data_IF_423995635021
#
_entry.id   IF_423995635021
#
_cell.length_a   1.000
_cell.length_b   1.000
_cell.length_c   1.000
_cell.angle_alpha   90.00
_cell.angle_beta   90.00
_cell.angle_gamma   90.00
#
_symmetry.space_group_name_H-M   'P 1'
#
loop_
_entity.id
_entity.type
_entity.pdbx_description
1 polymer ?
#
# COMPACT_ATOMS: atom_id res chain seq x y z
N UNK A 1 -7.00 3.96 -12.99
CA UNK A 1 -8.11 4.30 -14.05
C UNK A 1 -9.11 4.96 -13.10
N UNK A 2 -9.89 5.35 -14.55
CA UNK A 2 -11.17 6.37 -13.79
C UNK A 2 -12.34 5.64 -13.50
N UNK A 3 -12.40 4.42 -14.44
CA UNK A 3 -13.36 3.39 -13.99
C UNK A 3 -12.85 2.19 -13.82
N UNK A 4 -12.86 0.83 -13.31
CA UNK A 4 -12.36 -0.43 -13.58
C UNK A 4 -11.52 -0.34 -12.47
N UNK A 5 -10.47 -1.16 -12.71
CA UNK A 5 -8.83 -1.63 -11.68
C UNK A 5 -8.02 -2.28 -12.57
N UNK A 6 -6.61 -1.76 -11.99
CA UNK A 6 -5.17 -2.19 -12.49
C UNK A 6 -4.71 -2.39 -11.66
N UNK A 7 -4.65 -3.68 -11.59
CA UNK A 7 -3.99 -4.04 -10.06
C UNK A 7 -3.12 -5.47 -9.86
N UNK A 8 -2.17 -5.75 -9.82
CA UNK A 8 -0.97 -7.04 -9.72
C UNK A 8 -1.78 -8.07 -9.10
N UNK A 9 -2.51 -7.58 -7.55
CA UNK A 9 -3.12 -8.04 -6.45
C UNK A 9 -4.87 -8.02 -6.81
N UNK A 10 -5.18 -8.99 -6.34
CA UNK A 10 -6.61 -9.34 -6.14
C UNK A 10 -7.19 -9.48 -4.76
N UNK A 11 -6.99 -8.57 -3.97
CA UNK A 11 -6.88 -8.99 -1.92
C UNK A 11 -8.19 -8.82 -2.12
N UNK A 12 -8.71 -9.70 -1.08
CA UNK A 12 -10.05 -10.24 -0.53
C UNK A 12 -10.78 -8.61 0.36
N UNK A 13 -9.87 -8.38 0.38
CA UNK A 13 -10.24 -7.07 1.17
C UNK A 13 -10.38 -5.35 0.18
N UNK A 14 -10.25 -5.85 -0.81
CA UNK A 14 -10.00 -4.56 -1.66
C UNK A 14 -11.16 -3.77 -1.77
N UNK A 15 -11.19 -2.30 -1.17
CA UNK A 15 -12.48 -0.90 -1.28
C UNK A 15 -12.77 -1.37 -2.55
N UNK A 16 -11.69 -1.44 -4.04
CA UNK A 16 -12.36 -1.05 -5.28
C UNK A 16 -12.56 -2.69 -6.25
N UNK A 17 -12.82 -2.92 -5.52
CA UNK A 17 -13.29 -4.31 -5.43
C UNK A 17 -12.55 -5.54 -6.05
N UNK A 18 -12.77 -6.48 -6.85
CA UNK A 18 -11.67 -7.48 -7.17
C UNK A 18 -11.62 -7.35 -8.79
N UNK A 19 -10.37 -7.58 -9.38
CA UNK A 19 -10.05 -7.67 -10.77
C UNK A 19 -10.93 -8.03 -11.62
N UNK A 20 -11.85 -8.60 -11.55
CA UNK A 20 -12.92 -9.45 -12.87
C UNK A 20 -13.51 -7.90 -13.51
N UNK A 21 -13.76 -6.86 -12.95
CA UNK A 21 -14.30 -6.13 -13.77
C UNK A 21 -13.17 -5.46 -14.78
N UNK A 22 -12.34 -5.65 -14.57
CA UNK A 22 -10.81 -5.16 -15.84
C UNK A 22 -10.45 -3.79 -15.18
N UNK A 23 -9.25 -3.24 -16.52
CA UNK A 23 -9.15 -1.96 -15.99
C UNK A 23 -10.03 -1.11 -16.76
N UNK A 24 -11.63 -1.18 -16.96
CA UNK A 24 -12.11 -0.30 -17.31
C UNK A 24 -12.21 0.21 -18.74
N UNK A 25 -13.46 1.09 -19.08
CA UNK A 25 -13.42 1.55 -20.45
C UNK A 25 -12.00 3.05 -21.15
N UNK A 26 -12.31 3.67 -19.82
CA UNK A 26 -11.48 5.41 -19.68
C UNK A 26 -9.63 4.90 -20.32
N UNK A 27 -9.31 3.24 -19.57
CA UNK A 27 -7.95 3.25 -19.36
C UNK A 27 -7.05 4.27 -18.42
N UNK A 28 -5.84 4.00 -18.51
CA UNK A 28 -5.30 4.75 -17.65
C UNK A 28 -4.71 6.51 -18.06
N UNK A 29 -5.40 7.67 -17.07
CA UNK A 29 -5.01 8.91 -17.61
C UNK A 29 -3.23 8.81 -18.31
N UNK A 30 -3.48 10.16 -19.16
CA UNK A 30 -1.94 10.18 -19.01
C UNK A 30 -1.31 10.87 -18.19
N UNK A 31 0.06 11.38 -18.14
CA UNK A 31 0.67 11.70 -17.27
C UNK A 31 0.83 13.44 -17.52
N UNK A 32 0.34 13.84 -18.65
CA UNK A 32 -0.04 15.49 -18.42
C UNK A 32 -1.74 15.92 -18.08
N UNK A 33 -2.06 15.03 -18.17
CA UNK A 33 -3.57 14.74 -17.88
C UNK A 33 -3.62 14.76 -16.11
N UNK A 34 -2.56 13.92 -15.51
CA UNK A 34 -2.58 14.10 -14.14
C UNK A 34 -2.20 15.60 -13.75
N UNK A 35 -0.73 15.59 -14.41
CA UNK A 35 -0.42 16.63 -13.72
C UNK A 35 -1.42 18.21 -14.05
N UNK A 36 -1.55 18.28 -15.31
CA UNK A 36 -3.07 19.44 -15.51
C UNK A 36 -4.03 19.47 -13.93
N UNK A 37 -4.51 18.31 -14.30
CA UNK A 37 -5.31 18.40 -12.98
C UNK A 37 -5.39 18.50 -11.68
N UNK A 38 -4.12 17.86 -11.29
CA UNK A 38 -3.32 17.99 -9.82
C UNK A 38 -2.88 19.34 -9.64
N UNK A 39 -2.68 20.50 -11.08
CA UNK A 39 -2.34 21.92 -10.77
C UNK A 39 -3.15 22.81 -10.40
N UNK A 40 -4.89 22.25 -10.97
CA UNK A 40 -5.80 22.71 -10.99
C UNK A 40 -6.39 22.65 -9.84
N UNK A 41 -6.41 21.50 -9.50
CA UNK A 41 -7.14 21.40 -8.09
C UNK A 41 -6.14 21.94 -6.65
N UNK A 42 -4.49 22.07 -7.21
CA UNK A 42 -4.32 22.56 -6.06
C UNK A 42 -4.26 24.09 -6.23
N UNK A 43 -4.04 24.82 -7.31
CA UNK A 43 -4.67 26.02 -7.57
C UNK A 43 -6.07 26.59 -7.39
N UNK A 44 -6.86 25.73 -7.06
CA UNK A 44 -8.34 26.36 -6.33
C UNK A 44 -8.67 25.50 -4.84
N UNK A 45 -7.61 24.74 -4.29
CA UNK A 45 -7.09 25.19 -2.85
C UNK A 45 -6.85 26.29 -2.45
N UNK A 46 -5.72 26.68 -2.95
CA UNK A 46 -5.06 27.82 -2.32
C UNK A 46 -5.12 29.02 -2.66
N UNK A 47 -6.45 29.54 -3.35
CA UNK A 47 -7.40 30.04 -3.95
C UNK A 47 -8.74 30.26 -2.64
N UNK A 48 -9.13 28.92 -2.17
CA UNK A 48 -9.77 28.62 -1.10
C UNK A 48 -9.22 29.45 -0.01
N UNK A 49 -7.84 29.22 -0.12
CA UNK A 49 -7.14 29.34 1.57
C UNK A 49 -7.26 27.85 2.48
N UNK A 50 -7.21 26.57 1.19
CA UNK A 50 -7.55 25.34 2.53
C UNK A 50 -6.33 25.16 2.38
N UNK A 51 -6.22 24.26 3.65
CA UNK A 51 -4.63 23.75 4.16
C UNK A 51 -4.60 21.92 3.28
N UNK A 52 -3.69 21.68 2.99
CA UNK A 52 -2.87 20.86 2.38
C UNK A 52 -1.83 19.51 3.22
N UNK A 53 -2.43 18.73 4.06
CA UNK A 53 -1.26 17.72 4.65
C UNK A 53 -0.53 17.13 3.68
N UNK A 54 -1.23 16.51 2.96
CA UNK A 54 -0.46 15.63 2.03
C UNK A 54 -1.36 14.67 0.47
N UNK A 55 -0.43 14.92 -0.29
CA UNK A 55 -1.21 13.82 -1.69
C UNK A 55 -0.66 12.84 -1.65
N UNK A 56 -1.44 12.03 -1.74
CA UNK A 56 -1.75 10.99 -1.65
C UNK A 56 -1.75 9.77 -3.11
N UNK A 57 -0.77 8.72 -3.68
CA UNK A 57 -1.43 7.87 -4.34
C UNK A 57 -1.58 6.63 -4.14
N UNK A 58 -3.18 6.78 -4.18
CA UNK A 58 -3.81 5.67 -4.11
C UNK A 58 -4.88 5.37 -5.08
N UNK A 59 -5.83 4.54 -5.11
CA UNK A 59 -6.63 4.29 -6.01
C UNK A 59 -7.12 3.09 -6.45
N UNK A 60 -7.84 2.81 -7.77
CA UNK A 60 -8.62 1.77 -8.39
C UNK A 60 -7.57 0.77 -9.23
N UNK A 61 -6.13 0.36 -8.08
CA UNK A 61 -5.73 -0.60 -8.63
C UNK A 61 -4.16 -0.25 -7.51
N UNK A 62 -2.78 -0.52 -8.45
CA UNK A 62 -1.71 -0.66 -8.27
C UNK A 62 -1.34 0.62 -8.93
N UNK A 63 -0.43 1.91 -8.40
CA UNK A 63 0.29 2.99 -8.54
C UNK A 63 1.14 2.99 -9.50
N UNK A 64 1.90 1.71 -9.23
CA UNK A 64 3.45 1.59 -9.99
C UNK A 64 3.10 0.91 -11.01
N UNK A 65 2.27 0.37 -11.49
CA UNK A 65 1.89 -0.21 -12.66
C UNK A 65 1.47 1.11 -13.86
N UNK A 66 1.39 1.90 -13.47
CA UNK A 66 1.51 3.02 -14.35
C UNK A 66 2.74 3.22 -15.48
N UNK A 67 2.87 2.98 -16.35
CA UNK A 67 3.63 3.53 -17.40
C UNK A 67 4.55 4.36 -16.90
N UNK A 68 4.06 5.79 -16.73
CA UNK A 68 4.98 6.96 -16.60
C UNK A 68 4.63 7.35 -14.76
N UNK A 69 4.85 6.23 -14.41
CA UNK A 69 4.69 6.33 -12.98
C UNK A 69 5.97 7.19 -12.27
N UNK A 70 6.99 7.21 -12.56
CA UNK A 70 8.15 7.94 -12.26
C UNK A 70 7.86 9.82 -12.28
N UNK A 71 7.88 9.59 -13.62
CA UNK A 71 7.27 11.06 -13.86
C UNK A 71 6.18 11.40 -13.65
N UNK A 72 4.84 11.00 -13.25
CA UNK A 72 3.73 11.85 -12.44
C UNK A 72 4.06 12.04 -10.71
N UNK A 73 5.29 10.80 -10.58
CA UNK A 73 5.81 11.23 -9.35
C UNK A 73 6.68 12.23 -9.20
N UNK A 74 7.22 13.02 -10.14
CA UNK A 74 8.45 13.80 -10.36
C UNK A 74 7.13 15.26 -10.80
N UNK A 75 6.47 15.01 -11.07
CA UNK A 75 5.61 16.24 -11.66
C UNK A 75 5.10 16.77 -10.61
N UNK A 76 4.38 15.32 -9.72
CA UNK A 76 3.61 15.73 -8.49
C UNK A 76 4.14 16.74 -7.40
N UNK A 77 5.49 16.00 -7.10
CA UNK A 77 6.98 16.63 -6.12
C UNK A 77 6.88 18.27 -6.60
N UNK A 78 7.43 18.07 -7.84
CA UNK A 78 7.07 19.99 -8.49
C UNK A 78 6.02 20.83 -8.31
N UNK A 79 4.97 20.77 -8.73
CA UNK A 79 3.77 20.87 -8.27
C UNK A 79 3.56 21.05 -6.92
N UNK A 80 3.46 20.43 -5.99
CA UNK A 80 3.66 20.30 -4.34
C UNK A 80 4.30 21.54 -3.52
N UNK A 81 5.60 21.43 -4.12
CA UNK A 81 6.49 22.64 -3.91
C UNK A 81 5.85 23.73 -4.18
N UNK A 82 5.76 23.72 -5.30
CA UNK A 82 4.93 25.25 -5.82
C UNK A 82 3.81 25.97 -4.85
N UNK A 83 3.20 24.86 -4.55
CA UNK A 83 1.53 25.45 -4.11
C UNK A 83 1.60 25.02 -2.90
N UNK A 84 2.26 24.35 -2.30
CA UNK A 84 1.75 23.28 -0.70
C UNK A 84 3.46 23.11 -0.30
N UNK A 85 4.30 23.98 -0.02
CA UNK A 85 5.62 22.83 0.00
C UNK A 85 5.74 22.48 1.69
N UNK A 86 4.84 22.75 2.85
CA UNK A 86 4.63 21.86 3.72
C UNK A 86 4.23 20.45 3.72
N UNK A 87 3.27 20.22 2.58
CA UNK A 87 2.78 19.63 1.87
C UNK A 87 3.55 17.94 2.16
N UNK A 88 2.70 17.01 2.49
CA UNK A 88 3.78 15.41 1.73
C UNK A 88 3.24 14.82 0.89
N UNK A 89 4.05 13.86 0.21
CA UNK A 89 3.78 13.44 -1.18
C UNK A 89 3.82 12.07 -0.67
N UNK A 90 2.71 11.19 -0.72
CA UNK A 90 2.59 9.49 0.34
C UNK A 90 1.94 8.68 -1.34
N UNK A 91 2.65 7.42 -1.04
CA UNK A 91 2.33 6.63 -1.89
C UNK A 91 2.34 5.05 -1.09
N UNK A 92 1.14 4.64 -1.69
CA UNK A 92 0.49 3.38 -1.34
C UNK A 92 0.81 2.48 -2.28
N UNK A 93 1.95 1.26 -2.16
CA UNK A 93 2.35 0.20 -3.30
C UNK A 93 1.91 -1.14 -2.63
N UNK A 94 1.34 -1.84 -3.59
CA UNK A 94 1.57 -2.98 -3.36
C UNK A 94 2.96 -4.01 -3.31
N UNK A 95 3.53 -3.30 -3.41
CA UNK A 95 5.45 -3.44 -3.92
C UNK A 95 5.47 -4.50 -4.33
N UNK A 96 4.82 -5.32 -5.71
CA UNK A 96 5.18 -6.03 -6.77
C UNK A 96 6.17 -5.60 -7.86
N UNK A 97 6.44 -4.49 -8.36
CA UNK A 97 6.97 -3.20 -8.80
C UNK A 97 8.45 -3.41 -8.23
N UNK A 98 8.92 -3.67 -7.26
CA UNK A 98 10.37 -3.39 -7.08
C UNK A 98 11.70 -3.51 -7.52
N UNK A 99 11.24 -5.08 -8.28
CA UNK A 99 12.09 -5.13 -9.61
C UNK A 99 12.60 -4.03 -10.59
N UNK A 100 12.05 -3.25 -10.48
CA UNK A 100 11.74 -2.03 -11.45
C UNK A 100 12.48 -1.10 -11.09
N UNK A 101 13.53 -0.47 -11.42
CA UNK A 101 14.70 0.41 -10.94
C UNK A 101 13.64 1.88 -10.68
N UNK A 102 13.11 1.97 -12.18
CA UNK A 102 12.14 3.60 -12.07
C UNK A 102 11.46 3.76 -11.10
N UNK A 103 10.98 2.83 -10.49
CA UNK A 103 9.49 2.76 -9.43
C UNK A 103 10.09 2.79 -8.00
N UNK A 104 11.24 2.20 -7.77
CA UNK A 104 12.37 2.53 -6.39
C UNK A 104 13.14 3.23 -6.95
N UNK A 105 13.09 4.10 -7.83
CA UNK A 105 13.90 5.91 -7.74
C UNK A 105 12.90 6.49 -7.33
N UNK A 106 11.90 6.34 -7.94
CA UNK A 106 10.53 7.23 -7.94
C UNK A 106 10.33 7.22 -6.17
N UNK A 107 9.83 5.97 -5.80
CA UNK A 107 9.33 5.66 -4.31
C UNK A 107 10.30 6.48 -3.50
N UNK A 108 11.56 6.53 -3.51
CA UNK A 108 12.96 7.39 -3.03
C UNK A 108 12.65 8.29 -2.77
N UNK A 109 12.20 9.11 -3.82
CA UNK A 109 11.89 10.79 -3.61
C UNK A 109 10.65 11.11 -3.11
N UNK A 110 9.79 10.35 -2.74
CA UNK A 110 8.72 10.56 -2.08
C UNK A 110 8.63 10.77 -0.35
N UNK A 111 7.92 11.31 0.34
CA UNK A 111 7.60 12.05 1.79
C UNK A 111 7.77 10.58 2.40
N UNK A 112 6.47 9.59 1.82
CA UNK A 112 6.10 8.39 2.69
C UNK A 112 5.54 7.16 1.46
N UNK A 113 6.37 6.40 2.02
CA UNK A 113 6.63 5.31 0.74
C UNK A 113 6.30 4.11 1.52
N UNK A 114 4.80 4.13 1.31
CA UNK A 114 4.32 3.08 2.20
C UNK A 114 4.22 1.46 1.26
N UNK A 115 4.69 0.54 2.23
CA UNK A 115 5.45 -0.63 0.90
C UNK A 115 4.44 -1.25 1.72
N UNK A 116 3.37 -2.27 1.19
CA UNK A 116 2.76 -3.44 1.98
C UNK A 116 3.39 -5.09 2.02
N UNK A 117 3.02 -5.19 2.99
CA UNK A 117 3.53 -6.60 3.30
C UNK A 117 2.24 -7.26 4.65
N UNK A 118 0.95 -8.07 4.07
CA UNK A 118 0.60 -8.19 4.91
C UNK A 118 0.56 -9.55 4.90
N UNK A 119 1.84 -10.75 5.03
CA UNK A 119 1.90 -11.96 5.33
C UNK A 119 3.49 -12.27 4.87
N UNK A 120 3.76 -12.52 6.18
CA UNK A 120 5.69 -13.43 5.65
C UNK A 120 5.24 -14.81 4.78
N UNK A 121 4.32 -15.27 4.96
CA UNK A 121 3.67 -16.84 4.39
C UNK A 121 3.35 -16.98 3.32
N UNK A 122 3.73 -17.50 1.87
CA UNK A 122 3.21 -17.75 0.86
C UNK A 122 1.85 -17.87 0.35
N UNK A 123 1.27 -19.07 1.71
CA UNK A 123 0.24 -19.82 1.17
C UNK A 123 -0.87 -18.75 1.94
N UNK A 124 -0.77 -17.86 2.77
CA UNK A 124 -1.57 -16.70 2.96
C UNK A 124 -1.71 -15.79 2.25
N UNK A 125 -0.41 -15.29 1.82
CA UNK A 125 -0.22 -14.25 1.01
C UNK A 125 -1.61 -14.59 -0.58
N UNK A 126 -1.17 -15.65 -0.70
CA UNK A 126 -1.81 -16.37 -1.99
C UNK A 126 -2.99 -16.41 -1.83
N UNK A 127 -3.85 -16.39 -0.90
CA UNK A 127 -5.17 -16.36 -0.01
C UNK A 127 -5.83 -15.23 -0.08
N UNK A 128 -4.87 -14.21 0.68
CA UNK A 128 -5.27 -12.72 0.85
C UNK A 128 -5.03 -12.10 -0.11
N UNK A 129 -4.12 -11.61 -0.47
CA UNK A 129 -3.65 -11.30 -1.83
C UNK A 129 -4.00 -11.38 -3.17
N UNK A 130 -4.19 -12.67 -3.02
CA UNK A 130 -4.26 -13.18 -4.60
C UNK A 130 -3.26 -12.30 -5.47
N UNK A 131 -2.40 -12.78 -5.73
CA UNK A 131 -1.10 -12.24 -6.41
C UNK A 131 -1.79 -12.76 -7.96
N UNK A 132 -1.59 -11.80 -9.25
CA UNK A 132 -2.26 -12.44 -10.41
C UNK A 132 -1.12 -12.86 -11.07
N UNK A 133 0.23 -12.66 -10.82
CA UNK A 133 1.59 -13.48 -11.18
C UNK A 133 2.03 -14.34 -10.56
N UNK A 134 1.53 -15.44 -11.48
CA UNK A 134 2.63 -16.91 -11.34
C UNK A 134 4.12 -16.82 -10.58
N UNK A 135 4.43 -15.99 -11.26
CA UNK A 135 5.85 -15.42 -10.34
C UNK A 135 6.56 -14.72 -9.15
N UNK A 136 5.41 -14.56 -8.81
CA UNK A 136 4.78 -13.70 -7.47
C UNK A 136 5.71 -14.65 -5.96
N UNK A 137 6.25 -14.13 -5.27
CA UNK A 137 7.26 -15.16 -4.10
C UNK A 137 7.18 -13.79 -2.78
N UNK A 138 6.53 -14.27 -1.96
CA UNK A 138 7.18 -13.80 -0.86
C UNK A 138 8.33 -13.10 -0.34
N UNK A 139 9.22 -14.55 -0.62
CA UNK A 139 10.23 -14.35 -0.14
C UNK A 139 11.32 -13.49 -0.95
N UNK A 140 10.86 -12.71 -2.15
CA UNK A 140 11.60 -12.52 -3.01
C UNK A 140 11.11 -10.86 -2.71
N UNK A 141 9.53 -10.34 -2.96
CA UNK A 141 9.31 -8.87 -2.37
C UNK A 141 10.04 -8.70 -0.57
N UNK A 142 9.94 -9.42 0.00
CA UNK A 142 10.73 -9.31 1.36
C UNK A 142 12.68 -9.01 1.08
N UNK A 143 12.68 -9.82 0.01
CA UNK A 143 14.09 -9.00 -0.42
C UNK A 143 14.36 -7.65 -0.79
N UNK A 144 13.05 -7.48 -1.70
CA UNK A 144 13.13 -6.27 -2.24
C UNK A 144 13.03 -5.08 -1.45
N UNK A 145 11.80 -5.26 -0.63
CA UNK A 145 11.99 -4.16 0.80
C UNK A 145 13.26 -3.89 1.54
N UNK A 146 13.94 -4.57 1.44
CA UNK A 146 15.05 -4.10 2.17
C UNK A 146 15.68 -3.31 1.55
N UNK A 147 15.25 -3.05 0.57
CA UNK A 147 15.73 -1.61 -0.43
C UNK A 147 15.07 -0.64 0.38
N UNK A 148 14.17 -0.57 1.23
CA UNK A 148 14.21 0.92 1.58
C UNK A 148 14.16 0.46 2.95
N UNK A 149 15.64 -0.20 3.75
CA UNK A 149 15.64 -0.07 5.46
C UNK A 149 15.90 1.23 5.64
N UNK A 150 15.12 1.57 6.94
CA UNK A 150 15.32 2.71 7.13
C UNK A 150 14.63 3.98 6.75
N UNK A 151 13.88 3.76 5.84
CA UNK A 151 12.93 4.75 5.17
C UNK A 151 11.56 4.47 4.82
N UNK A 152 11.38 2.92 4.75
CA UNK A 152 10.47 2.47 4.09
C UNK A 152 9.35 2.09 5.44
N UNK A 153 7.86 2.78 4.99
CA UNK A 153 6.89 2.39 5.66
C UNK A 153 6.13 1.08 5.62
N UNK A 154 6.21 -0.48 6.47
CA UNK A 154 5.36 -1.36 6.06
C UNK A 154 3.97 -0.95 6.42
N UNK A 155 2.92 -1.56 5.87
CA UNK A 155 2.11 -1.10 5.58
C UNK A 155 1.26 -3.00 5.98
N UNK A 156 0.76 -3.25 7.22
CA UNK A 156 0.09 -4.29 7.09
C UNK A 156 -1.63 -3.97 7.66
N UNK A 157 -1.89 -4.93 6.43
CA UNK A 157 -3.56 -5.11 7.29
C UNK A 157 -3.88 -6.59 8.00
N UNK A 158 -4.48 -6.44 8.90
CA UNK A 158 -4.72 -7.91 9.59
C UNK A 158 -6.12 -8.03 10.05
N UNK A 159 -6.64 -9.01 9.78
CA UNK A 159 -7.88 -9.22 9.36
C UNK A 159 -8.11 -11.02 9.41
N UNK A 160 -9.45 -11.59 9.87
CA UNK A 160 -9.67 -12.94 9.57
C UNK A 160 -11.02 -13.61 9.21
N UNK A 161 -11.09 -14.43 9.13
CA UNK A 161 -12.65 -15.12 8.66
C UNK A 161 -11.99 -15.72 7.65
N UNK A 162 -13.95 -16.07 6.58
CA UNK A 162 -13.74 -17.21 5.66
C UNK A 162 -13.37 -16.77 4.21
N UNK A 163 -13.58 -17.65 3.02
CA UNK A 163 -13.10 -16.84 1.89
C UNK A 163 -13.39 -18.58 0.93
N UNK A 164 -14.30 -19.03 0.42
CA UNK A 164 -14.58 -20.14 -0.44
C UNK A 164 -14.26 -21.31 0.34
N UNK A 165 -14.59 -21.31 1.70
CA UNK A 165 -14.57 -22.62 2.75
C UNK A 165 -13.07 -22.86 3.29
N UNK A 166 -12.45 -21.48 3.03
CA UNK A 166 -11.29 -21.61 3.22
C UNK A 166 -11.20 -19.94 4.54
N UNK A 167 -10.30 -20.53 5.97
CA UNK A 167 -9.89 -19.49 6.67
C UNK A 167 -8.58 -19.20 6.32
N UNK A 168 -9.16 -17.54 6.40
CA UNK A 168 -8.30 -16.38 6.41
C UNK A 168 -8.11 -15.65 7.86
N UNK A 169 -6.67 -15.88 8.34
CA UNK A 169 -6.14 -15.13 9.44
C UNK A 169 -5.07 -15.22 9.52
N UNK A 170 -4.33 -13.82 9.56
CA UNK A 170 -3.23 -13.62 9.47
C UNK A 170 -3.03 -12.71 10.97
N UNK A 171 -3.12 -12.88 11.56
CA UNK A 171 -3.40 -12.62 13.46
C UNK A 171 -2.69 -13.98 14.01
N UNK A 172 -2.84 -15.00 13.48
CA UNK A 172 -2.06 -16.09 14.19
C UNK A 172 -1.04 -16.09 15.14
N UNK A 173 -0.36 -16.34 15.78
CA UNK A 173 1.45 -16.73 16.05
C UNK A 173 2.16 -17.18 15.56
N UNK A 174 1.85 -18.16 14.37
CA UNK A 174 2.47 -18.06 13.58
C UNK A 174 3.02 -16.92 12.24
N UNK A 175 1.80 -16.76 11.91
CA UNK A 175 1.47 -15.12 11.08
C UNK A 175 2.45 -13.91 11.75
N UNK A 176 2.40 -13.71 12.76
CA UNK A 176 2.89 -12.47 13.38
C UNK A 176 4.20 -12.94 13.86
N UNK A 177 4.70 -14.42 13.98
CA UNK A 177 5.80 -14.69 14.23
C UNK A 177 6.98 -14.07 12.82
N UNK A 178 5.92 -14.56 12.16
CA UNK A 178 6.82 -14.34 10.48
C UNK A 178 6.78 -13.27 10.02
N UNK A 179 5.55 -12.24 10.73
CA UNK A 179 5.94 -11.62 10.16
C UNK A 179 7.27 -10.27 11.24
N UNK A 180 7.49 -10.54 12.36
CA UNK A 180 8.51 -9.77 13.02
C UNK A 180 9.91 -10.41 12.22
N UNK A 181 9.92 -11.61 12.25
CA UNK A 181 11.05 -11.91 11.39
C UNK A 181 11.59 -11.34 9.62
N UNK A 182 10.30 -11.02 9.57
CA UNK A 182 10.25 -10.29 7.96
C UNK A 182 10.62 -8.63 8.63
N UNK A 183 9.94 -8.27 9.38
CA UNK A 183 10.47 -6.99 9.85
C UNK A 183 12.15 -6.73 10.57
N UNK A 184 12.55 -7.31 10.94
CA UNK A 184 13.79 -7.18 11.13
C UNK A 184 14.78 -7.53 10.11
N UNK A 185 14.58 -8.14 9.47
CA UNK A 185 15.39 -8.40 7.82
C UNK A 185 15.21 -6.86 7.06
N UNK A 186 13.78 -6.59 6.64
CA UNK A 186 13.58 -5.63 6.33
C UNK A 186 14.03 -4.29 7.28
N UNK A 187 13.72 -3.94 8.48
CA UNK A 187 14.67 -3.04 8.58
C UNK A 187 13.59 -1.68 8.41
N UNK A 188 12.49 -1.76 8.45
CA UNK A 188 11.86 -0.58 8.15
C UNK A 188 11.48 1.05 8.93
N UNK A 189 11.66 2.43 8.42
CA UNK A 189 11.02 3.43 9.57
C UNK A 189 10.16 3.36 10.34
N UNK A 190 9.12 2.29 9.93
CA UNK A 190 7.75 2.65 10.45
C UNK A 190 6.96 1.45 10.07
N UNK A 191 6.35 0.54 10.89
CA UNK A 191 5.37 -0.34 10.73
C UNK A 191 3.86 -0.08 10.91
N UNK A 192 3.05 -0.06 9.85
CA UNK A 192 1.58 0.78 10.54
C UNK A 192 0.54 -0.64 9.93
N UNK A 193 -0.29 -0.99 11.10
CA UNK A 193 -1.08 -2.16 11.13
C UNK A 193 -2.45 -1.70 11.10
N UNK A 194 -3.63 -1.69 10.39
CA UNK A 194 -4.55 -1.99 10.35
C UNK A 194 -5.53 -2.54 10.67
N UNK A 195 -6.49 -2.90 10.61
CA UNK A 195 -7.58 -3.74 10.24
C UNK A 195 -8.77 -3.06 9.10
N UNK A 196 -9.77 -3.92 8.46
CA UNK A 196 -10.58 -3.74 7.34
C UNK A 196 -11.85 -2.51 8.69
N UNK A 197 -11.86 -1.73 7.85
CA UNK A 197 -12.98 -0.89 8.15
C UNK A 197 -14.23 -0.09 7.40
N UNK A 198 -13.82 -0.62 6.28
CA UNK A 198 -15.33 -0.41 4.91
C UNK A 198 -15.86 -1.95 4.62
N UNK A 199 -16.49 -2.27 3.97
CA UNK A 199 -17.57 -3.00 3.29
C UNK A 199 -16.32 -3.51 2.52
N UNK A 200 -16.12 -5.22 2.49
CA UNK A 200 -14.80 -5.46 1.63
C UNK A 200 -15.75 -6.25 0.30
N UNK A 201 -15.26 -6.85 -0.68
CA UNK A 201 -15.72 -7.64 -1.58
C UNK A 201 -15.99 -9.34 -1.26
N UNK A 202 -15.17 -9.52 -0.22
CA UNK A 202 -15.16 -11.43 0.18
C UNK A 202 -16.47 -10.46 1.67
N UNK A 203 -17.24 -11.15 1.37
CA UNK A 203 -18.53 -10.65 2.75
C UNK A 203 -18.07 -11.27 4.12
N UNK A 204 -16.98 -12.27 4.35
CA UNK A 204 -17.21 -12.99 5.45
C UNK A 204 -15.88 -12.81 6.34
N UNK A 205 -15.67 -11.69 5.66
CA UNK A 205 -14.18 -10.84 6.49
C UNK A 205 -14.72 -10.51 7.94
N UNK A 206 -13.55 -10.71 8.69
CA UNK A 206 -13.65 -10.17 10.40
C UNK A 206 -12.75 -9.20 10.57
N UNK A 207 -12.97 -7.81 10.83
CA UNK A 207 -12.08 -7.04 11.82
C UNK A 207 -11.56 -7.31 12.66
N UNK A 208 -10.28 -7.10 13.27
CA UNK A 208 -9.62 -7.36 14.09
C UNK A 208 -9.42 -6.35 15.92
N UNK A 209 -10.21 -6.56 16.36
CA UNK A 209 -10.78 -5.95 17.13
C UNK A 209 -9.54 -4.78 17.78
N UNK A 210 -9.84 -3.98 18.49
CA UNK A 210 -9.14 -2.26 18.30
C UNK A 210 -7.94 -3.34 19.17
N UNK A 211 -8.37 -3.47 20.34
CA UNK A 211 -7.37 -3.95 21.92
C UNK A 211 -6.59 -5.26 21.07
N UNK A 212 -6.89 -5.93 20.52
CA UNK A 212 -5.83 -6.91 20.09
C UNK A 212 -4.68 -6.67 18.97
N UNK A 213 -5.39 -5.85 17.89
CA UNK A 213 -4.16 -4.95 17.01
C UNK A 213 -3.14 -4.26 17.76
N UNK A 214 -3.87 -3.77 18.70
CA UNK A 214 -2.89 -2.38 19.76
C UNK A 214 -1.86 -3.74 20.79
N UNK A 215 -2.23 -5.06 20.89
CA UNK A 215 -1.21 -5.79 21.24
C UNK A 215 -0.57 -6.59 20.39
N UNK A 216 -0.79 -7.09 19.42
CA UNK A 216 -0.34 -7.40 18.16
C UNK A 216 0.77 -6.60 18.13
N UNK A 217 1.01 -4.91 17.77
CA UNK A 217 1.52 -4.28 17.61
C UNK A 217 2.35 -3.86 18.30
N UNK A 218 2.00 -3.96 20.07
CA UNK A 218 3.09 -4.21 20.99
C UNK A 218 4.00 -5.10 20.96
N UNK A 219 3.11 -6.42 20.43
CA UNK A 219 4.52 -7.34 20.43
C UNK A 219 5.67 -7.13 19.67
N UNK A 220 5.40 -6.72 18.55
CA UNK A 220 5.89 -6.45 17.23
C UNK A 220 6.99 -5.24 17.40
N UNK A 221 6.86 -4.28 18.10
CA UNK A 221 7.60 -3.34 18.51
C UNK A 221 8.77 -3.80 19.43
N UNK A 222 7.96 -4.51 20.82
CA UNK A 222 8.87 -5.24 21.45
C UNK A 222 10.12 -6.12 20.69
N UNK A 223 9.72 -6.70 20.27
CA UNK A 223 10.56 -7.69 19.53
C UNK A 223 11.23 -7.31 18.74
N UNK A 224 10.90 -6.52 17.42
CA UNK A 224 11.67 -5.44 16.80
C UNK A 224 12.55 -4.35 16.86
N UNK A 225 11.71 -3.78 18.12
CA UNK A 225 12.79 -2.27 17.96
C UNK A 225 12.25 -0.95 17.31
N UNK A 226 11.29 -1.31 16.17
CA UNK A 226 10.48 -0.81 15.27
C UNK A 226 9.23 -0.09 15.38
N UNK A 227 9.25 1.00 15.68
CA UNK A 227 7.75 2.11 15.77
C UNK A 227 6.59 1.14 15.06
N UNK A 228 5.67 0.95 15.86
CA UNK A 228 4.12 0.23 15.33
C UNK A 228 2.87 1.48 15.53
N UNK A 229 2.92 2.12 14.17
CA UNK A 229 1.43 2.55 14.03
C UNK A 229 0.39 1.72 14.66
N UNK A 230 -0.56 1.78 15.27
CA UNK A 230 -2.26 1.28 15.19
C UNK A 230 -2.93 1.84 14.93
N UNK A 231 -3.91 1.81 13.81
CA UNK A 231 -4.71 2.28 13.08
C UNK A 231 -6.57 1.78 13.06
#
# INVERSE_FOLDING_TARGET
PVDGKVCSFDCLYCEAGFNAQGPGRAGLPSREDVAALLEKKLQGMLEEGAALDVITFSGNGEPTMHPEFAGIVDDTLALRDRYFPEARVSVLTNSTRLDNPGVVDALRKVDNNILKLDSAIEETVALLDRPVQSSFGVGKVTDELCMFAGTGIIQTMMLRGEYEGRVVDNTTDAEVSALIEAYKRIRPHEIMLYSIDRATPAEQLVKVPAEELRAIGARIEAETGIHVQVN
#
